data_IF_295010254516
#
_entry.id   IF_295010254516
#
_cell.length_a   1.000
_cell.length_b   1.000
_cell.length_c   1.000
_cell.angle_alpha   90.00
_cell.angle_beta   90.00
_cell.angle_gamma   90.00
#
_symmetry.space_group_name_H-M   'P 1'
#
loop_
_entity.id
_entity.type
_entity.pdbx_description
1 polymer ?
#
# COMPACT_ATOMS: atom_id res chain seq x y z
N UNK A 1 -28.93 5.85 29.82
CA UNK A 1 -29.65 4.65 29.77
C UNK A 1 -28.53 3.79 30.32
N UNK A 2 -28.87 3.47 31.46
CA UNK A 2 -27.54 2.00 32.08
C UNK A 2 -28.33 0.63 31.59
N UNK A 3 -27.48 0.59 31.06
CA UNK A 3 -27.14 -1.16 30.39
C UNK A 3 -27.78 -2.15 31.40
N UNK A 4 -28.67 -3.08 30.57
CA UNK A 4 -28.98 -4.06 31.46
C UNK A 4 -27.70 -5.23 31.96
N UNK A 5 -27.63 -5.34 33.84
CA UNK A 5 -26.55 -6.05 34.23
C UNK A 5 -27.16 -7.72 34.48
N UNK A 6 -26.52 -8.39 32.81
CA UNK A 6 -26.73 -9.85 33.29
C UNK A 6 -25.74 -10.09 34.20
N UNK A 7 -26.41 -11.03 35.37
CA UNK A 7 -25.19 -12.06 35.90
C UNK A 7 -25.21 -13.67 35.61
N UNK A 8 -23.86 -13.37 35.12
CA UNK A 8 -23.30 -14.70 34.84
C UNK A 8 -21.91 -15.38 35.29
N UNK A 9 -22.12 -16.45 35.04
CA UNK A 9 -20.50 -17.24 35.89
C UNK A 9 -19.66 -17.33 35.26
N UNK A 10 -17.97 -17.17 35.94
CA UNK A 10 -16.96 -17.29 35.01
C UNK A 10 -16.91 -18.27 33.80
N UNK A 11 -16.69 -18.07 32.53
CA UNK A 11 -16.31 -19.06 31.92
C UNK A 11 -17.19 -19.45 30.74
N UNK A 12 -18.17 -19.37 30.90
CA UNK A 12 -19.65 -19.64 30.04
C UNK A 12 -19.22 -18.67 28.75
N UNK A 13 -18.96 -19.48 27.45
CA UNK A 13 -19.50 -18.67 26.26
C UNK A 13 -20.71 -17.96 26.73
N UNK A 14 -20.38 -16.94 26.34
CA UNK A 14 -21.77 -15.63 26.78
C UNK A 14 -21.86 -14.54 25.55
N UNK A 15 -22.97 -14.77 24.53
CA UNK A 15 -23.14 -14.01 23.57
C UNK A 15 -23.60 -12.64 24.44
N UNK A 16 -24.47 -12.43 25.43
CA UNK A 16 -25.08 -10.88 25.90
C UNK A 16 -23.49 -10.54 26.34
N UNK A 17 -22.59 -10.88 27.05
CA UNK A 17 -21.31 -10.32 27.09
C UNK A 17 -20.98 -9.71 25.89
N UNK A 18 -20.27 -10.56 25.23
CA UNK A 18 -19.76 -10.26 24.03
C UNK A 18 -20.45 -9.44 23.19
N UNK A 19 -21.93 -9.14 23.42
CA UNK A 19 -22.96 -8.14 22.70
C UNK A 19 -22.57 -6.62 23.32
N UNK A 20 -22.60 -6.80 24.73
CA UNK A 20 -22.16 -5.98 25.89
C UNK A 20 -20.97 -5.31 25.76
N UNK A 21 -19.69 -6.30 25.93
CA UNK A 21 -18.46 -5.55 25.42
C UNK A 21 -18.14 -4.48 24.18
N UNK A 22 -18.87 -5.06 23.17
CA UNK A 22 -19.12 -4.32 21.84
C UNK A 22 -20.24 -2.73 22.02
N UNK A 23 -20.90 -3.33 22.55
CA UNK A 23 -21.61 -1.80 22.82
C UNK A 23 -21.40 -1.11 24.00
N UNK A 24 -20.66 -1.28 24.94
CA UNK A 24 -19.19 -0.77 25.59
C UNK A 24 -18.60 0.08 24.87
N UNK A 25 -17.53 -0.38 24.04
CA UNK A 25 -16.38 0.45 22.80
C UNK A 25 -17.73 0.71 22.45
N UNK A 26 -18.73 0.78 21.54
CA UNK A 26 -19.55 2.22 20.70
C UNK A 26 -19.97 3.23 21.66
N UNK A 27 -19.93 2.91 22.63
CA UNK A 27 -20.44 4.04 24.07
C UNK A 27 -18.78 5.08 24.22
N UNK A 28 -17.60 4.26 24.60
CA UNK A 28 -16.80 4.64 24.58
C UNK A 28 -16.01 5.25 23.94
N UNK A 29 -16.31 5.71 22.31
CA UNK A 29 -16.26 6.25 21.36
C UNK A 29 -16.83 7.64 21.19
N UNK A 30 -17.71 8.00 22.34
CA UNK A 30 -18.32 9.00 22.43
C UNK A 30 -18.21 10.06 23.88
N UNK A 31 -17.57 11.33 23.22
CA UNK A 31 -17.16 11.57 25.16
C UNK A 31 -18.18 11.80 25.70
N UNK A 32 -19.61 12.25 25.59
CA UNK A 32 -20.73 12.18 25.97
C UNK A 32 -21.35 11.11 25.94
N UNK A 33 -22.05 10.43 27.23
CA UNK A 33 -22.73 9.91 27.78
C UNK A 33 -24.22 9.57 26.48
N UNK A 34 -24.09 10.45 25.76
CA UNK A 34 -25.26 10.26 24.84
C UNK A 34 -24.89 11.52 23.77
N UNK A 35 -25.01 10.83 22.18
CA UNK A 35 -24.53 11.41 20.88
C UNK A 35 -25.43 12.83 21.29
N UNK A 36 -24.80 13.65 21.26
CA UNK A 36 -24.26 15.09 20.87
C UNK A 36 -25.14 16.02 19.79
N UNK A 37 -24.81 15.68 18.71
CA UNK A 37 -25.24 15.50 17.67
C UNK A 37 -26.03 14.87 16.59
N UNK A 38 -26.83 14.82 15.41
CA UNK A 38 -27.88 14.10 14.46
C UNK A 38 -26.77 13.08 13.55
N UNK A 39 -25.12 13.50 13.49
CA UNK A 39 -24.31 12.82 12.85
C UNK A 39 -23.53 11.84 13.63
N UNK A 40 -23.65 12.20 15.03
CA UNK A 40 -22.67 11.11 16.07
C UNK A 40 -23.91 10.27 16.59
N UNK A 41 -25.87 10.47 16.29
CA UNK A 41 -26.07 9.26 16.19
C UNK A 41 -26.70 8.38 15.46
N UNK A 42 -26.33 9.16 14.32
CA UNK A 42 -26.06 8.05 13.10
C UNK A 42 -25.20 7.01 12.67
N UNK A 43 -24.05 7.59 13.48
CA UNK A 43 -23.02 6.93 13.60
C UNK A 43 -23.15 5.56 14.66
N UNK A 44 -23.36 6.12 15.72
CA UNK A 44 -23.93 5.05 16.62
C UNK A 44 -25.10 3.94 16.07
N UNK A 45 -25.89 4.41 15.38
CA UNK A 45 -27.48 3.35 14.56
C UNK A 45 -26.79 2.80 14.19
N UNK A 46 -25.84 2.75 12.95
CA UNK A 46 -24.91 2.42 11.98
C UNK A 46 -24.25 1.11 12.58
N UNK A 47 -23.19 1.37 13.43
CA UNK A 47 -22.76 0.47 14.65
C UNK A 47 -23.75 -0.30 15.08
N UNK A 48 -24.74 0.19 15.25
CA UNK A 48 -25.58 -0.59 16.58
C UNK A 48 -26.20 -1.94 15.14
N UNK A 49 -26.46 -1.37 14.01
CA UNK A 49 -26.68 -2.42 13.46
C UNK A 49 -26.10 -2.97 12.58
N UNK A 50 -24.67 -2.71 12.27
CA UNK A 50 -23.58 -3.36 11.68
C UNK A 50 -23.49 -4.64 12.98
N UNK A 51 -23.45 -4.69 14.30
CA UNK A 51 -23.64 -5.61 15.20
C UNK A 51 -24.47 -6.49 15.13
N UNK A 52 -25.61 -6.17 14.75
CA UNK A 52 -27.07 -7.08 14.81
C UNK A 52 -26.72 -7.95 13.50
N UNK A 53 -26.68 -6.93 12.05
CA UNK A 53 -26.43 -8.02 11.00
C UNK A 53 -25.41 -9.17 10.67
N UNK A 54 -24.11 -8.48 11.59
CA UNK A 54 -23.33 -9.76 11.90
C UNK A 54 -23.71 -11.33 12.59
N UNK A 55 -24.25 -10.56 13.44
CA UNK A 55 -24.94 -11.75 14.47
C UNK A 55 -26.11 -12.65 13.54
N UNK A 56 -27.53 -11.60 13.10
CA UNK A 56 -28.25 -12.87 12.11
C UNK A 56 -27.26 -12.80 11.35
N UNK A 57 -26.06 -12.38 9.99
CA UNK A 57 -25.88 -13.58 9.53
C UNK A 57 -24.96 -14.88 9.85
N UNK A 58 -24.72 -14.86 11.14
CA UNK A 58 -23.53 -16.36 11.58
C UNK A 58 -24.95 -17.09 12.08
N UNK A 59 -25.88 -16.42 12.61
CA UNK A 59 -27.15 -16.88 13.30
C UNK A 59 -27.89 -18.55 12.05
N UNK A 60 -28.16 -17.21 11.02
CA UNK A 60 -28.82 -17.87 9.75
C UNK A 60 -28.11 -18.78 9.03
N UNK A 61 -26.60 -18.70 8.95
CA UNK A 61 -25.96 -19.78 8.54
C UNK A 61 -25.31 -20.89 9.44
N UNK A 62 -25.40 -20.81 10.42
CA UNK A 62 -25.76 -21.95 11.20
C UNK A 62 -26.34 -22.73 11.44
N UNK A 63 -27.79 -22.30 11.13
CA UNK A 63 -28.82 -22.56 10.46
C UNK A 63 -28.79 -23.24 9.56
N UNK A 64 -28.77 -22.97 8.64
CA UNK A 64 -28.58 -23.66 7.31
C UNK A 64 -27.83 -24.97 7.04
N UNK A 65 -26.51 -24.91 7.87
CA UNK A 65 -25.59 -25.89 8.02
C UNK A 65 -26.23 -27.25 8.55
N UNK A 66 -27.14 -27.03 8.88
CA UNK A 66 -28.41 -28.14 9.63
C UNK A 66 -27.48 -29.29 10.24
N UNK A 67 -26.33 -28.79 11.31
CA UNK A 67 -26.01 -29.66 12.12
C UNK A 67 -25.85 -28.81 13.76
N UNK A 68 -26.00 -29.64 14.46
CA UNK A 68 -26.20 -29.40 15.87
C UNK A 68 -25.25 -28.91 16.06
N UNK A 69 -24.71 -27.60 15.43
CA UNK A 69 -23.41 -26.82 16.15
C UNK A 69 -23.08 -26.42 17.60
N UNK A 70 -21.86 -26.77 18.36
CA UNK A 70 -21.68 -26.79 19.77
C UNK A 70 -22.27 -24.89 19.68
N UNK A 71 -22.71 -24.57 20.80
CA UNK A 71 -22.99 -22.81 21.46
C UNK A 71 -21.59 -22.50 21.60
N UNK A 72 -20.63 -22.89 21.85
CA UNK A 72 -19.48 -22.52 22.32
C UNK A 72 -18.30 -21.99 20.55
N UNK A 73 -18.58 -23.46 19.70
CA UNK A 73 -17.86 -23.19 18.29
C UNK A 73 -19.28 -21.93 17.69
N UNK A 74 -20.33 -21.89 18.14
CA UNK A 74 -21.03 -20.46 17.44
C UNK A 74 -20.69 -19.24 17.94
N UNK A 75 -20.53 -19.36 18.77
CA UNK A 75 -19.89 -18.31 20.13
C UNK A 75 -18.88 -17.35 19.65
N UNK A 76 -17.58 -18.16 19.23
CA UNK A 76 -16.42 -18.30 18.76
C UNK A 76 -16.18 -17.94 17.41
N UNK A 77 -17.38 -18.47 16.47
CA UNK A 77 -17.48 -17.97 14.85
C UNK A 77 -17.86 -16.54 15.15
N UNK A 78 -18.78 -15.88 15.78
CA UNK A 78 -20.00 -14.66 16.08
C UNK A 78 -18.45 -13.76 16.65
N UNK A 79 -17.46 -13.96 17.54
CA UNK A 79 -16.47 -13.09 18.18
C UNK A 79 -15.58 -13.05 17.04
N UNK A 80 -14.99 -13.82 16.67
CA UNK A 80 -14.64 -14.06 15.00
C UNK A 80 -14.61 -13.22 14.25
N UNK A 81 -16.10 -13.07 13.47
CA UNK A 81 -16.83 -12.66 12.72
C UNK A 81 -16.60 -10.69 13.23
N UNK A 82 -16.96 -10.64 14.25
CA UNK A 82 -16.88 -9.02 15.14
C UNK A 82 -15.27 -8.45 15.18
N UNK A 83 -14.91 -9.45 15.11
CA UNK A 83 -13.79 -8.61 15.51
C UNK A 83 -12.60 -8.49 14.06
N UNK A 84 -13.12 -9.21 12.82
CA UNK A 84 -12.91 -8.97 12.02
C UNK A 84 -13.69 -8.08 11.34
N UNK A 85 -14.63 -8.04 11.46
CA UNK A 85 -15.01 -6.25 11.54
C UNK A 85 -14.77 -5.27 11.75
N UNK A 86 -14.54 -5.17 12.86
CA UNK A 86 -13.87 -3.83 13.58
C UNK A 86 -12.94 -3.69 12.66
N UNK A 87 -11.68 -4.91 12.62
CA UNK A 87 -10.66 -4.26 12.32
C UNK A 87 -10.80 -4.01 10.73
N UNK A 88 -11.63 -3.83 10.27
CA UNK A 88 -11.73 -4.00 8.49
C UNK A 88 -12.30 -2.51 8.11
N UNK A 89 -13.28 -1.98 9.54
CA UNK A 89 -13.83 -0.54 9.48
C UNK A 89 -12.93 0.19 9.60
N UNK A 90 -11.49 -0.01 10.63
CA UNK A 90 -10.57 0.63 10.98
C UNK A 90 -9.88 1.19 9.96
N UNK A 91 -9.02 -0.29 9.31
CA UNK A 91 -7.76 -0.66 8.22
C UNK A 91 -8.08 -0.36 7.13
N UNK A 92 -9.59 -0.93 6.51
CA UNK A 92 -9.90 -0.23 4.82
C UNK A 92 -9.72 0.93 4.24
N UNK A 93 -9.19 1.46 3.59
CA UNK A 93 -8.92 2.84 2.75
C UNK A 93 -10.13 3.36 2.15
N UNK A 94 -10.79 3.99 3.03
CA UNK A 94 -12.25 5.02 2.70
C UNK A 94 -12.42 6.15 3.61
N UNK A 95 -12.71 7.14 2.42
CA UNK A 95 -13.42 7.14 1.02
C UNK A 95 -11.80 6.62 0.46
N UNK A 96 -12.31 6.14 -0.81
CA UNK A 96 -10.73 5.92 -1.99
C UNK A 96 -10.32 7.37 -2.15
N UNK A 97 -9.38 7.99 -1.95
CA UNK A 97 -8.47 9.14 -3.28
C UNK A 97 -9.44 9.34 -4.32
N UNK A 98 -10.00 10.36 -4.53
CA UNK A 98 -9.94 11.27 -5.21
C UNK A 98 -9.69 11.15 -6.55
N UNK A 99 -8.34 11.14 -6.68
CA UNK A 99 -6.87 11.58 -7.57
C UNK A 99 -6.66 9.99 -7.58
N UNK A 100 -6.41 10.24 -8.67
CA UNK A 100 -5.57 8.39 -9.38
C UNK A 100 -4.42 8.19 -8.50
N UNK A 101 -4.00 7.09 -7.72
CA UNK A 101 -2.78 6.83 -6.93
C UNK A 101 -2.25 5.63 -7.57
N UNK A 102 -0.81 6.13 -7.84
CA UNK A 102 0.01 4.92 -7.84
C UNK A 102 0.63 4.30 -6.73
N UNK A 103 0.98 2.81 -7.17
CA UNK A 103 1.49 2.01 -6.34
C UNK A 103 2.83 1.45 -6.93
N UNK A 104 4.04 1.76 -6.64
CA UNK A 104 5.13 1.11 -6.46
C UNK A 104 5.87 -0.03 -6.82
N UNK A 105 6.16 -0.83 -6.82
CA UNK A 105 7.13 -2.40 -6.44
C UNK A 105 8.75 -2.42 -7.39
N UNK A 106 9.46 -2.21 -6.27
CA UNK A 106 10.61 -2.71 -6.90
C UNK A 106 10.50 -4.74 -6.54
N UNK A 107 10.82 -5.42 -7.92
CA UNK A 107 10.51 -6.92 -8.30
C UNK A 107 11.96 -7.42 -8.96
N UNK A 108 11.93 -8.40 -8.29
CA UNK A 108 13.55 -9.19 -8.36
C UNK A 108 12.73 -10.47 -9.37
N UNK A 109 12.62 -10.12 -10.97
CA UNK A 109 11.89 -11.36 -11.79
C UNK A 109 12.51 -12.68 -11.04
N UNK A 110 11.86 -13.90 -11.75
CA UNK A 110 12.83 -14.89 -11.63
C UNK A 110 13.74 -15.05 -13.46
N UNK A 111 14.66 -16.15 -13.21
CA UNK A 111 15.40 -15.58 -14.54
C UNK A 111 14.69 -16.63 -15.69
N UNK A 112 13.56 -17.23 -15.33
CA UNK A 112 12.82 -17.93 -16.61
C UNK A 112 11.66 -16.94 -17.04
N UNK A 113 11.17 -15.72 -16.15
CA UNK A 113 10.19 -14.65 -16.75
C UNK A 113 10.64 -13.97 -18.15
N UNK A 114 9.86 -13.72 -18.89
CA UNK A 114 10.17 -12.80 -19.74
C UNK A 114 10.53 -11.12 -19.27
N UNK A 115 11.81 -10.54 -19.56
CA UNK A 115 12.00 -8.96 -19.10
C UNK A 115 10.62 -8.27 -19.44
N UNK A 116 10.32 -7.62 -18.53
CA UNK A 116 9.49 -6.60 -18.67
C UNK A 116 7.57 -7.17 -18.44
N UNK A 117 7.65 -8.41 -18.04
CA UNK A 117 6.44 -9.41 -17.79
C UNK A 117 6.87 -8.93 -15.50
N UNK A 118 5.32 -9.05 -15.26
CA UNK A 118 5.30 -8.99 -14.18
C UNK A 118 4.57 -9.89 -13.51
N UNK A 119 5.08 -11.34 -13.03
CA UNK A 119 4.67 -12.20 -12.55
C UNK A 119 4.33 -12.27 -10.82
N UNK A 120 3.60 -11.94 -10.17
CA UNK A 120 2.95 -12.35 -8.49
C UNK A 120 3.36 -13.61 -8.04
N UNK A 121 4.67 -13.18 -6.74
CA UNK A 121 5.25 -14.45 -6.41
C UNK A 121 4.02 -14.47 -5.03
N UNK A 122 3.41 -14.24 -4.79
CA UNK A 122 2.41 -14.01 -3.48
C UNK A 122 1.80 -15.55 -3.83
N UNK A 123 1.57 -16.39 -2.58
CA UNK A 123 0.55 -17.43 -2.34
C UNK A 123 -0.82 -16.50 -3.05
N UNK A 124 -1.56 -17.68 -3.70
CA UNK A 124 -3.18 -16.73 -3.72
C UNK A 124 -4.37 -16.69 -3.16
N UNK A 125 -3.89 -16.63 -1.59
CA UNK A 125 -4.63 -16.27 -0.33
C UNK A 125 -5.16 -14.96 -0.74
N UNK A 126 -7.02 -14.76 -0.69
CA UNK A 126 -7.74 -13.97 -0.59
C UNK A 126 -8.39 -13.57 1.01
N UNK A 127 -8.59 -12.35 0.83
CA UNK A 127 -9.21 -12.26 2.64
C UNK A 127 -10.50 -12.39 2.27
N UNK A 128 -10.98 -13.61 2.27
CA UNK A 128 -12.45 -13.85 1.78
C UNK A 128 -13.26 -14.66 3.49
N UNK A 129 -14.01 -14.84 3.03
CA UNK A 129 -15.42 -15.39 4.28
C UNK A 129 -14.68 -16.60 4.74
N UNK A 130 -14.29 -17.45 4.07
CA UNK A 130 -13.41 -18.70 4.35
C UNK A 130 -12.07 -18.76 4.70
N UNK A 131 -11.53 -17.26 4.82
CA UNK A 131 -9.42 -16.90 5.78
C UNK A 131 -10.45 -16.28 6.59
N UNK A 132 -11.11 -15.59 6.72
CA UNK A 132 -11.69 -14.99 8.21
C UNK A 132 -12.36 -16.09 9.06
N UNK A 133 -13.18 -16.99 8.39
CA UNK A 133 -12.93 -18.13 9.36
C UNK A 133 -12.08 -19.54 9.83
N UNK A 134 -11.22 -19.23 9.12
CA UNK A 134 -9.80 -20.38 9.42
C UNK A 134 -8.59 -19.42 10.15
N UNK A 135 -8.85 -17.89 10.46
CA UNK A 135 -8.07 -16.95 10.88
C UNK A 135 -8.04 -15.98 11.46
N UNK A 136 -7.72 -15.57 12.93
CA UNK A 136 -8.09 -14.66 13.49
C UNK A 136 -7.68 -13.51 13.17
N UNK A 137 -7.84 -12.04 13.50
CA UNK A 137 -7.44 -11.15 13.03
C UNK A 137 -5.69 -11.11 13.69
N UNK A 138 -5.29 -11.79 15.09
CA UNK A 138 -4.74 -11.56 15.51
C UNK A 138 -3.36 -12.35 15.18
N UNK A 139 -3.66 -13.44 14.17
CA UNK A 139 -2.88 -14.73 13.35
C UNK A 139 -2.61 -13.41 12.17
N UNK A 140 -3.31 -12.48 11.31
CA UNK A 140 -3.45 -12.04 10.41
C UNK A 140 -2.13 -11.00 10.13
N UNK A 141 -2.36 -9.90 11.89
CA UNK A 141 -1.79 -9.15 11.77
C UNK A 141 -0.02 -9.83 12.47
N UNK A 142 -0.04 -11.04 13.04
CA UNK A 142 1.30 -11.38 12.99
C UNK A 142 1.90 -12.09 11.97
N UNK A 143 1.00 -12.50 10.47
CA UNK A 143 1.77 -12.63 9.52
C UNK A 143 1.83 -11.42 8.71
N UNK A 144 1.11 -10.22 8.84
CA UNK A 144 1.14 -8.73 8.40
C UNK A 144 3.00 -8.33 9.03
N UNK A 145 3.34 -8.40 10.41
CA UNK A 145 4.40 -8.01 11.17
C UNK A 145 5.33 -8.92 10.29
N UNK A 146 5.43 -10.39 10.22
CA UNK A 146 6.30 -10.94 9.57
C UNK A 146 6.37 -10.75 8.30
N UNK A 147 5.68 -9.99 7.17
CA UNK A 147 5.78 -10.12 5.89
C UNK A 147 6.40 -8.68 6.25
N UNK A 148 6.28 -7.61 7.27
CA UNK A 148 7.26 -6.60 6.97
C UNK A 148 9.06 -6.57 7.31
N UNK A 149 8.89 -7.46 8.47
CA UNK A 149 10.47 -8.24 8.74
C UNK A 149 11.01 -9.27 8.08
N UNK A 150 10.29 -9.39 6.63
CA UNK A 150 10.82 -10.65 6.11
C UNK A 150 12.32 -10.55 5.57
N UNK A 151 12.57 -9.59 5.20
CA UNK A 151 14.04 -9.65 4.87
C UNK A 151 15.19 -9.41 5.81
N UNK A 152 14.53 -8.73 7.00
CA UNK A 152 15.77 -9.68 8.31
C UNK A 152 15.54 -11.31 8.78
N UNK A 153 14.22 -11.16 8.43
CA UNK A 153 14.49 -12.54 9.22
C UNK A 153 14.49 -13.64 7.85
N UNK A 154 14.35 -13.49 6.95
CA UNK A 154 15.28 -14.24 6.05
C UNK A 154 16.86 -14.57 6.08
N UNK A 155 17.49 -13.00 6.09
CA UNK A 155 18.82 -13.17 6.55
C UNK A 155 19.46 -13.76 7.71
N UNK A 156 18.73 -13.46 8.63
CA UNK A 156 18.78 -14.27 10.05
C UNK A 156 18.64 -16.20 10.02
N UNK A 157 17.73 -16.64 9.05
CA UNK A 157 17.68 -17.80 9.19
C UNK A 157 18.10 -18.45 7.90
N UNK A 158 18.83 -17.87 7.20
CA UNK A 158 18.86 -18.49 5.70
C UNK A 158 17.98 -19.40 5.06
N UNK A 159 16.46 -18.76 5.33
CA UNK A 159 15.25 -19.55 4.61
C UNK A 159 14.52 -18.63 4.14
N UNK A 160 14.21 -18.79 2.74
CA UNK A 160 13.35 -18.38 2.15
C UNK A 160 12.01 -18.47 2.78
N UNK A 161 10.98 -17.13 2.49
CA UNK A 161 9.63 -17.63 3.33
C UNK A 161 8.82 -16.84 2.00
N UNK A 162 7.75 -17.85 1.27
CA UNK A 162 6.54 -18.02 0.46
C UNK A 162 5.74 -16.30 0.91
N UNK A 163 5.56 -15.19 0.56
CA UNK A 163 4.74 -14.11 1.02
C UNK A 163 3.07 -14.75 0.68
N UNK A 164 2.35 -13.79 1.65
CA UNK A 164 0.94 -14.19 1.34
C UNK A 164 1.06 -12.84 1.25
N UNK A 165 1.41 -11.91 1.10
CA UNK A 165 1.52 -10.37 1.22
C UNK A 165 2.59 -9.87 -0.26
N UNK A 166 1.99 -8.82 -1.22
CA UNK A 166 3.04 -8.05 -1.85
C UNK A 166 2.52 -6.69 -1.69
N UNK A 167 4.13 -6.44 -1.03
CA UNK A 167 4.56 -4.78 -0.52
C UNK A 167 4.85 -3.82 -1.74
N UNK A 168 4.32 -2.90 -1.76
CA UNK A 168 4.33 -1.44 -2.59
C UNK A 168 4.05 -0.91 -1.34
N UNK A 169 4.49 0.56 -2.40
CA UNK A 169 4.32 2.27 -1.76
C UNK A 169 4.48 2.98 -2.55
N UNK A 170 3.39 4.06 -2.71
CA UNK A 170 3.39 5.34 -3.07
C UNK A 170 4.45 6.10 -3.33
N UNK A 171 5.51 5.57 -2.66
CA UNK A 171 7.17 6.79 -2.45
C UNK A 171 7.42 6.37 -3.90
N UNK A 172 7.19 7.40 -4.91
CA UNK A 172 8.10 7.09 -5.91
C UNK A 172 9.74 7.06 -5.91
N UNK A 173 10.52 8.02 -5.35
CA UNK A 173 11.75 8.20 -5.29
C UNK A 173 12.65 6.94 -4.43
N UNK A 174 11.37 6.12 -3.46
CA UNK A 174 11.87 5.12 -2.74
C UNK A 174 12.02 4.16 -3.04
N UNK A 175 10.98 3.70 -4.24
CA UNK A 175 10.92 2.96 -4.86
C UNK A 175 11.61 2.84 -5.67
N UNK A 176 12.40 4.21 -6.46
CA UNK A 176 13.55 3.35 -7.94
C UNK A 176 14.74 3.41 -7.09
N UNK A 177 15.13 4.24 -5.67
CA UNK A 177 15.96 4.00 -5.24
C UNK A 177 15.97 2.28 -4.87
N UNK A 178 15.08 1.98 -4.19
CA UNK A 178 15.04 0.54 -4.00
C UNK A 178 14.86 -0.47 -4.77
N UNK A 179 14.64 -0.18 -6.09
CA UNK A 179 15.09 -0.84 -7.32
C UNK A 179 16.69 -1.08 -8.25
N UNK A 180 16.96 -0.04 -7.85
CA UNK A 180 18.54 0.20 -8.13
C UNK A 180 19.52 -0.93 -7.35
N UNK A 181 19.38 -0.61 -5.92
CA UNK A 181 19.69 -1.47 -4.47
C UNK A 181 19.63 -2.86 -4.92
N UNK A 182 18.39 -3.35 -5.32
CA UNK A 182 18.51 -4.68 -5.43
C UNK A 182 19.05 -5.39 -6.47
N UNK A 183 19.35 -4.25 -7.71
CA UNK A 183 19.73 -4.67 -8.72
C UNK A 183 21.35 -4.88 -8.72
N UNK A 184 21.74 -4.07 -7.48
CA UNK A 184 23.37 -3.91 -7.64
C UNK A 184 23.61 -5.49 -6.18
N UNK A 185 22.77 -5.94 -5.58
CA UNK A 185 22.90 -7.13 -4.61
C UNK A 185 22.72 -8.17 -5.65
N UNK A 186 24.68 -8.32 -5.65
CA UNK A 186 25.53 -9.59 -5.71
C UNK A 186 25.10 -10.72 -5.08
N UNK A 187 23.52 -11.01 -5.16
CA UNK A 187 23.72 -12.67 -5.03
C UNK A 187 24.45 -13.67 -5.03
N UNK A 188 24.93 -14.03 -3.98
CA UNK A 188 25.64 -15.19 -4.35
C UNK A 188 25.32 -16.38 -5.26
N UNK A 189 23.81 -16.47 -5.01
CA UNK A 189 23.16 -17.32 -6.74
C UNK A 189 23.06 -17.06 -7.24
N UNK A 190 24.34 -16.93 -8.40
CA UNK A 190 24.16 -16.70 -10.00
C UNK A 190 22.43 -17.01 -10.40
N UNK A 191 21.01 -16.93 -9.99
CA UNK A 191 19.77 -17.62 -10.25
C UNK A 191 19.02 -16.20 -9.52
N UNK A 192 19.43 -14.62 -9.44
CA UNK A 192 18.25 -13.91 -9.30
C UNK A 192 18.46 -13.50 -10.64
N UNK A 193 17.02 -13.27 -11.63
CA UNK A 193 16.97 -12.38 -12.61
C UNK A 193 16.83 -10.81 -12.47
N UNK A 194 16.40 -9.87 -13.39
CA UNK A 194 16.41 -8.76 -13.94
C UNK A 194 15.84 -8.22 -12.61
N UNK A 195 15.90 -6.88 -11.95
CA UNK A 195 15.27 -5.95 -11.01
C UNK A 195 14.39 -5.18 -12.26
N UNK A 196 12.92 -4.89 -11.73
CA UNK A 196 12.17 -4.21 -12.46
C UNK A 196 11.15 -3.32 -11.76
N UNK A 197 10.71 -1.63 -12.20
CA UNK A 197 10.09 -1.38 -11.26
C UNK A 197 8.83 -1.08 -12.21
N UNK A 198 7.86 -1.97 -10.95
CA UNK A 198 6.30 -1.99 -11.34
C UNK A 198 5.45 -1.01 -10.75
N UNK A 199 4.77 -0.64 -11.78
CA UNK A 199 3.91 0.65 -11.37
C UNK A 199 2.17 -0.19 -11.57
N UNK A 200 1.36 0.23 -10.12
CA UNK A 200 0.50 -0.66 -10.24
C UNK A 200 -0.90 0.60 -10.14
N UNK A 201 -1.76 0.17 -10.75
CA UNK A 201 -3.01 1.19 -10.33
C UNK A 201 -4.13 1.41 -9.15
N UNK A 202 -3.64 1.98 -8.34
CA UNK A 202 -4.62 1.53 -7.06
C UNK A 202 -5.77 1.42 -7.05
N UNK A 203 -6.61 2.04 -8.05
CA UNK A 203 -7.92 2.03 -8.24
C UNK A 203 -8.57 0.75 -8.58
N UNK A 204 -7.94 0.71 -9.74
CA UNK A 204 -8.05 -0.67 -9.86
C UNK A 204 -7.82 -2.15 -9.32
N UNK A 205 -6.85 -1.85 -8.57
CA UNK A 205 -5.85 -3.10 -7.07
C UNK A 205 -7.69 -2.81 -6.26
N UNK A 206 -8.27 -1.79 -6.16
CA UNK A 206 -9.28 -1.86 -4.73
C UNK A 206 -10.52 -2.01 -5.74
N UNK A 207 -10.57 -2.05 -6.93
CA UNK A 207 -12.01 -2.81 -7.56
C UNK A 207 -12.03 -4.18 -7.68
N UNK A 208 -10.64 -5.01 -7.53
CA UNK A 208 -10.58 -6.17 -8.18
C UNK A 208 -11.35 -6.80 -6.87
N UNK A 209 -12.46 -7.67 -6.89
CA UNK A 209 -13.12 -8.57 -5.96
C UNK A 209 -12.50 -9.30 -4.87
N UNK A 210 -11.49 -9.85 -5.73
CA UNK A 210 -9.74 -10.73 -4.88
C UNK A 210 -9.03 -10.17 -4.73
N UNK A 211 -8.44 -9.02 -4.53
CA UNK A 211 -7.78 -8.05 -3.64
C UNK A 211 -8.18 -7.25 -2.62
N UNK A 212 -7.20 -7.60 -1.49
CA UNK A 212 -7.49 -6.89 -0.29
C UNK A 212 -6.27 -5.60 -0.20
N UNK A 213 -6.36 -4.46 0.11
CA UNK A 213 -5.40 -3.42 -0.21
C UNK A 213 -5.33 -2.87 1.18
N UNK A 214 -4.17 -2.90 2.23
CA UNK A 214 -4.12 -1.83 3.23
C UNK A 214 -2.93 -1.27 3.43
N UNK A 215 -3.23 -0.67 3.41
CA UNK A 215 -2.14 1.10 3.80
C UNK A 215 -1.35 0.93 5.16
N UNK A 216 0.04 0.39 5.43
CA UNK A 216 0.38 0.01 6.68
C UNK A 216 0.56 0.97 7.67
N UNK A 217 0.13 1.89 7.37
CA UNK A 217 -0.35 2.69 8.77
C UNK A 217 -1.79 3.07 9.30
N UNK A 218 -2.32 2.45 8.22
CA UNK A 218 -4.06 2.46 8.84
C UNK A 218 -4.25 0.97 9.96
N UNK A 219 -3.40 -0.04 9.35
CA UNK A 219 -3.41 -1.35 10.49
C UNK A 219 -2.51 -0.88 11.86
N UNK A 220 -1.22 -0.34 11.50
CA UNK A 220 -0.40 0.05 12.68
C UNK A 220 -0.92 1.14 13.61
N UNK A 221 -1.91 2.46 13.49
CA UNK A 221 -2.75 2.99 13.33
C UNK A 221 -3.79 2.04 14.72
N UNK A 222 -4.70 1.39 14.31
CA UNK A 222 -5.56 0.24 14.09
C UNK A 222 -4.81 -0.33 15.95
N UNK A 223 -3.41 -1.07 15.51
CA UNK A 223 -2.89 -1.70 16.49
C UNK A 223 -2.76 -0.70 17.90
N UNK A 224 -2.06 0.78 17.52
CA UNK A 224 -1.69 1.38 18.39
C UNK A 224 -2.96 1.91 19.34
N UNK A 225 -4.46 2.07 18.62
CA UNK A 225 -5.38 2.40 19.66
C UNK A 225 -5.76 1.38 20.36
N UNK A 226 -5.91 0.04 19.80
CA UNK A 226 -5.95 -1.13 20.29
C UNK A 226 -4.92 -2.08 21.11
N UNK A 227 -3.52 -1.38 21.49
CA UNK A 227 -2.66 -1.24 22.96
C UNK A 227 -1.85 -2.73 22.54
N UNK A 228 -1.64 -2.87 21.06
CA UNK A 228 -1.29 -4.20 20.20
C UNK A 228 -0.04 -3.79 19.40
N UNK A 229 0.24 -2.38 19.76
CA UNK A 229 1.85 -1.95 19.27
C UNK A 229 2.82 -2.77 18.80
N UNK A 230 2.91 -3.66 20.23
CA UNK A 230 3.79 -4.91 20.55
C UNK A 230 3.72 -5.89 19.35
N UNK A 231 2.99 -6.17 18.61
CA UNK A 231 2.85 -7.23 17.99
C UNK A 231 3.74 -7.07 16.60
N UNK A 232 4.09 -5.65 16.76
CA UNK A 232 5.19 -5.59 15.43
C UNK A 232 6.43 -4.63 16.00
N UNK A 233 7.72 -5.38 15.55
CA UNK A 233 8.55 -4.34 16.11
C UNK A 233 8.69 -2.87 15.96
N UNK A 234 9.17 -2.30 16.76
CA UNK A 234 8.49 -0.71 16.08
C UNK A 234 9.80 -0.05 14.80
N UNK A 235 11.01 -0.86 14.76
CA UNK A 235 11.49 -0.58 13.01
C UNK A 235 10.94 -1.06 12.03
N UNK A 236 10.06 -2.11 11.87
CA UNK A 236 9.30 -2.64 11.15
C UNK A 236 8.19 -1.42 11.11
N UNK A 237 7.70 -1.09 11.82
CA UNK A 237 6.89 -0.29 11.95
C UNK A 237 7.26 1.56 11.37
N UNK A 238 8.15 1.79 11.93
CA UNK A 238 8.79 3.01 11.18
C UNK A 238 9.09 3.05 9.54
N UNK A 239 9.95 1.81 8.94
CA UNK A 239 10.18 1.69 7.68
C UNK A 239 8.76 1.57 6.90
N UNK A 240 7.99 0.90 7.18
CA UNK A 240 6.71 0.80 6.90
C UNK A 240 5.64 2.10 6.69
N UNK A 241 5.91 2.81 7.52
CA UNK A 241 5.26 4.36 8.01
C UNK A 241 5.92 5.52 6.86
N UNK A 242 7.60 5.11 6.75
CA UNK A 242 8.75 6.20 6.08
C UNK A 242 8.02 5.81 4.55
N UNK A 243 8.22 4.37 4.27
CA UNK A 243 8.04 3.92 2.89
C UNK A 243 6.72 4.26 2.56
N UNK A 244 5.72 4.48 3.11
CA UNK A 244 4.27 4.72 2.67
C UNK A 244 3.82 3.34 2.24
N UNK A 245 4.47 2.37 3.17
CA UNK A 245 3.73 1.00 2.47
C UNK A 245 2.26 0.72 1.97
N UNK A 246 2.02 -0.15 1.26
CA UNK A 246 1.03 -0.90 1.23
C UNK A 246 0.96 -2.22 0.69
N UNK A 247 0.03 -3.21 1.60
CA UNK A 247 -0.27 -4.51 1.69
C UNK A 247 -0.84 -4.91 0.93
N UNK A 248 -0.70 -6.09 -0.20
CA UNK A 248 -1.86 -6.60 -1.04
C UNK A 248 -1.88 -7.80 -1.33
N UNK A 249 -2.91 -8.09 -0.91
CA UNK A 249 -3.41 -9.33 -0.72
C UNK A 249 -4.66 -9.98 -1.14
N UNK A 250 -4.54 -10.91 -2.45
CA UNK A 250 -5.39 -11.86 -3.55
C UNK A 250 -4.41 -12.43 -4.51
N UNK A 251 -5.31 -12.41 -5.52
CA UNK A 251 -5.08 -13.09 -6.56
C UNK A 251 -5.29 -11.91 -7.47
N UNK A 252 -4.75 -12.75 -9.05
CA UNK A 252 -5.18 -11.15 -10.19
C UNK A 252 -4.07 -9.71 -9.94
N UNK A 253 -3.15 -9.83 -8.94
CA UNK A 253 -2.78 -8.33 -9.07
C UNK A 253 -1.93 -7.46 -9.89
N UNK A 254 -1.58 -8.85 -11.11
CA UNK A 254 -1.15 -8.37 -12.06
C UNK A 254 -1.87 -7.71 -13.42
N UNK A 255 -2.96 -7.96 -13.44
CA UNK A 255 -4.06 -7.38 -13.91
C UNK A 255 -4.35 -5.57 -13.45
N UNK A 256 -3.87 -5.45 -12.52
CA UNK A 256 -3.75 -3.93 -12.49
C UNK A 256 -2.08 -3.50 -12.48
N UNK A 257 -1.21 -3.66 -13.16
CA UNK A 257 0.22 -3.44 -13.77
C UNK A 257 -0.25 -2.66 -14.27
N UNK A 258 -0.05 -1.19 -14.67
CA UNK A 258 0.02 -0.41 -15.54
C UNK A 258 1.22 -0.52 -16.49
N UNK A 259 2.70 -0.38 -15.80
CA UNK A 259 3.75 -0.34 -16.30
C UNK A 259 4.66 -1.57 -15.45
N UNK A 260 5.87 -2.40 -16.24
CA UNK A 260 7.10 -2.52 -16.16
C UNK A 260 8.46 -1.71 -16.70
N UNK A 261 9.18 -1.18 -15.46
CA UNK A 261 10.39 -1.14 -16.98
C UNK A 261 11.55 -1.65 -16.00
N UNK A 262 12.09 -2.24 -16.54
CA UNK A 262 14.07 -2.67 -16.10
C UNK A 262 14.98 -1.58 -15.60
N UNK A 263 15.26 -2.35 -14.60
CA UNK A 263 16.29 -1.42 -14.38
C UNK A 263 17.50 -0.71 -15.13
N UNK A 264 17.48 -1.68 -16.13
CA UNK A 264 18.64 -1.66 -17.02
C UNK A 264 18.21 -0.18 -18.17
N UNK A 265 17.00 0.42 -18.41
CA UNK A 265 16.35 0.98 -18.66
C UNK A 265 16.16 2.68 -18.20
N UNK A 266 16.04 1.91 -16.37
CA UNK A 266 15.75 3.07 -15.67
C UNK A 266 17.06 4.00 -14.72
N UNK A 267 18.05 3.04 -15.02
CA UNK A 267 19.40 3.93 -14.64
C UNK A 267 20.06 4.72 -15.38
N UNK A 268 19.62 4.96 -16.38
CA UNK A 268 19.49 5.67 -17.54
C UNK A 268 18.70 7.12 -17.58
N UNK A 269 17.58 7.26 -17.04
CA UNK A 269 16.75 8.43 -16.58
C UNK A 269 17.28 9.57 -16.67
N UNK A 270 17.10 10.80 -16.70
CA UNK A 270 17.57 12.35 -16.70
C UNK A 270 17.93 12.23 -15.14
N UNK A 271 16.69 11.87 -14.58
CA UNK A 271 16.47 12.44 -12.74
C UNK A 271 17.10 11.44 -12.21
N UNK A 272 17.74 10.58 -12.14
CA UNK A 272 18.96 9.50 -11.78
C UNK A 272 20.18 9.59 -12.18
N UNK A 273 21.25 10.33 -10.97
CA UNK A 273 22.33 10.59 -11.50
C UNK A 273 23.19 9.60 -10.70
N UNK A 274 24.31 9.63 -10.62
CA UNK A 274 25.55 8.93 -10.16
C UNK A 274 25.55 8.50 -8.83
N UNK A 275 25.42 9.52 -7.76
CA UNK A 275 25.02 9.74 -6.46
C UNK A 275 24.19 8.84 -6.36
N UNK A 276 22.60 8.92 -6.77
CA UNK A 276 21.18 8.10 -6.50
C UNK A 276 22.44 6.89 -6.60
N UNK A 277 22.56 5.98 -7.91
CA UNK A 277 22.90 5.40 -8.17
C UNK A 277 23.97 4.23 -6.75
N UNK A 278 24.77 5.25 -6.30
CA UNK A 278 25.92 4.69 -5.52
C UNK A 278 25.57 5.05 -4.15
N UNK A 279 24.40 5.27 -3.83
CA UNK A 279 23.99 5.68 -2.03
C UNK A 279 23.23 4.16 -1.79
N UNK A 280 23.28 3.95 -0.57
CA UNK A 280 22.73 2.70 -0.18
C UNK A 280 21.68 3.18 0.42
N UNK A 281 21.41 4.42 1.20
CA UNK A 281 19.91 4.87 1.26
C UNK A 281 19.49 6.31 0.66
N UNK A 282 18.69 6.48 0.68
CA UNK A 282 18.25 8.09 0.62
C UNK A 282 18.69 9.09 1.46
N UNK A 283 19.27 8.50 2.51
CA UNK A 283 19.96 9.58 3.67
C UNK A 283 21.18 10.08 2.98
N UNK A 284 21.64 8.73 2.79
CA UNK A 284 23.01 8.90 2.23
C UNK A 284 23.69 9.45 0.58
N UNK A 285 22.09 8.93 -0.07
CA UNK A 285 22.24 10.34 -1.41
C UNK A 285 21.74 11.42 -1.28
N UNK A 286 20.84 12.44 -0.60
CA UNK A 286 20.78 13.18 0.02
C UNK A 286 21.96 14.42 0.70
N UNK A 287 23.01 13.07 1.59
CA UNK A 287 24.05 14.04 1.60
C UNK A 287 25.43 13.83 0.68
N UNK A 288 25.14 12.87 0.01
CA UNK A 288 26.29 12.95 -1.34
C UNK A 288 26.27 14.15 -2.32
N UNK A 289 24.57 14.67 -2.87
CA UNK A 289 24.04 15.19 -3.34
C UNK A 289 24.23 16.73 -2.63
N UNK A 290 23.86 16.89 -1.39
CA UNK A 290 25.06 18.33 -0.66
C UNK A 290 26.08 18.45 -0.29
N UNK A 291 26.76 17.74 -0.43
CA UNK A 291 28.35 17.75 -0.37
C UNK A 291 29.07 17.69 -1.73
N UNK A 292 28.27 18.01 -2.90
CA UNK A 292 28.47 18.49 -4.43
C UNK A 292 28.23 19.85 -4.55
N UNK A 293 28.05 20.51 -3.67
CA UNK A 293 27.19 21.69 -3.80
C UNK A 293 28.44 22.79 -4.13
N UNK A 294 29.77 23.03 -4.08
CA UNK A 294 30.57 23.93 -4.61
C UNK A 294 30.66 24.29 -6.53
N UNK A 295 30.01 23.82 -7.20
CA UNK A 295 30.48 23.62 -8.45
C UNK A 295 28.65 23.41 -9.19
N UNK A 296 27.46 23.70 -8.57
CA UNK A 296 26.23 23.55 -9.75
C UNK A 296 25.74 24.86 -10.07
N UNK A 297 26.05 25.18 -11.46
CA UNK A 297 24.96 26.65 -12.01
C UNK A 297 23.40 25.60 -12.01
N UNK A 298 22.43 27.16 -11.80
CA UNK A 298 21.12 27.22 -11.52
C UNK A 298 20.90 26.51 -13.11
N UNK A 299 20.06 25.97 -12.93
CA UNK A 299 18.92 25.16 -14.14
C UNK A 299 18.09 25.79 -14.75
N UNK A 300 17.88 26.47 -16.08
CA UNK A 300 16.91 27.02 -16.58
C UNK A 300 15.39 26.61 -16.83
N UNK A 301 14.28 26.95 -16.84
CA UNK A 301 13.51 26.09 -17.00
C UNK A 301 12.94 25.11 -18.00
N UNK A 302 13.15 25.07 -19.20
CA UNK A 302 13.39 24.67 -20.50
C UNK A 302 13.94 22.87 -20.22
N UNK A 303 15.06 22.92 -19.72
CA UNK A 303 15.99 22.40 -19.05
C UNK A 303 15.50 21.37 -18.64
N UNK A 304 15.15 21.86 -17.33
CA UNK A 304 14.09 21.06 -15.88
C UNK A 304 12.58 20.34 -16.52
N UNK A 305 11.89 21.68 -17.47
CA UNK A 305 11.10 20.18 -17.94
C UNK A 305 11.04 19.45 -18.72
N UNK A 306 12.64 19.64 -19.85
CA UNK A 306 12.57 18.42 -20.46
C UNK A 306 13.22 17.14 -19.89
N UNK A 307 13.97 17.48 -18.66
CA UNK A 307 14.54 16.47 -17.84
C UNK A 307 13.91 15.57 -16.93
N UNK A 308 12.57 16.23 -16.66
CA UNK A 308 11.54 15.81 -15.58
C UNK A 308 10.59 14.91 -16.74
N UNK A 309 10.09 15.84 -17.97
CA UNK A 309 9.30 15.15 -19.01
C UNK A 309 9.71 13.97 -19.45
N UNK A 310 11.20 13.93 -19.74
CA UNK A 310 11.89 12.89 -20.31
C UNK A 310 11.86 11.63 -19.55
N UNK A 311 12.08 11.77 -18.06
CA UNK A 311 12.44 10.71 -16.91
C UNK A 311 10.66 10.60 -16.92
N UNK A 312 9.34 11.28 -16.87
CA UNK A 312 8.37 10.83 -17.00
C UNK A 312 7.43 9.79 -17.60
N UNK A 313 8.31 10.11 -18.88
CA UNK A 313 7.81 9.24 -20.07
C UNK A 313 8.57 7.84 -19.74
N UNK A 314 9.43 7.77 -19.78
CA UNK A 314 10.26 6.40 -19.49
C UNK A 314 9.94 6.00 -18.51
N UNK A 315 9.53 6.23 -17.26
CA UNK A 315 8.54 5.26 -16.35
C UNK A 315 7.54 5.17 -16.57
N UNK A 316 6.62 5.83 -17.37
CA UNK A 316 5.44 5.46 -17.79
C UNK A 316 5.48 4.41 -18.85
N UNK A 317 6.45 4.74 -19.64
CA UNK A 317 6.50 3.34 -20.78
C UNK A 317 6.57 3.87 -21.91
N UNK A 318 7.00 3.18 -22.92
CA UNK A 318 6.49 3.65 -24.80
C UNK A 318 5.27 3.58 -24.98
N UNK A 319 4.57 2.86 -24.30
CA UNK A 319 2.88 3.26 -25.15
C UNK A 319 2.71 4.91 -25.55
N UNK A 320 3.00 5.26 -26.49
CA UNK A 320 2.61 6.74 -26.97
C UNK A 320 1.58 7.05 -26.53
N UNK A 321 0.64 6.74 -25.73
CA UNK A 321 -0.93 7.27 -25.63
C UNK A 321 -1.52 7.51 -24.42
N UNK A 322 -0.69 7.21 -23.09
CA UNK A 322 -1.21 7.50 -21.87
C UNK A 322 -0.94 8.99 -21.33
N UNK A 323 -1.29 9.37 -21.70
CA UNK A 323 -0.75 11.12 -21.47
C UNK A 323 -0.86 11.75 -19.65
N UNK A 324 -2.24 10.90 -19.65
CA UNK A 324 -2.80 11.05 -18.02
C UNK A 324 -1.46 10.25 -16.82
N UNK A 325 -1.11 9.08 -17.23
CA UNK A 325 0.16 8.87 -16.43
C UNK A 325 1.10 9.31 -16.55
N UNK A 326 1.88 9.79 -17.76
CA UNK A 326 3.07 10.85 -17.79
C UNK A 326 2.60 12.08 -17.11
N UNK A 327 1.57 13.17 -17.09
CA UNK A 327 1.38 13.66 -16.64
C UNK A 327 1.55 13.65 -14.87
N UNK A 328 0.90 12.56 -14.47
CA UNK A 328 0.78 11.68 -12.94
C UNK A 328 2.07 11.57 -12.66
N UNK A 329 3.44 10.93 -13.42
CA UNK A 329 4.31 10.46 -13.22
C UNK A 329 5.45 11.92 -13.12
N UNK A 330 4.25 13.26 -13.80
CA UNK A 330 5.72 14.56 -13.53
C UNK A 330 5.22 15.21 -12.31
N UNK A 331 3.61 15.15 -12.06
CA UNK A 331 3.15 15.38 -10.27
C UNK A 331 4.31 14.37 -9.32
N UNK A 332 4.43 13.70 -9.74
CA UNK A 332 5.29 12.85 -8.57
C UNK A 332 6.58 12.72 -8.23
N UNK A 333 7.73 13.12 -9.45
CA UNK A 333 9.02 13.41 -9.81
C UNK A 333 8.75 15.00 -9.36
N UNK A 334 7.95 16.30 -9.50
CA UNK A 334 7.94 17.32 -8.74
C UNK A 334 7.39 17.55 -7.64
N UNK A 335 6.55 16.68 -6.66
CA UNK A 335 6.38 16.66 -5.45
C UNK A 335 7.82 16.30 -4.95
N UNK A 336 8.47 15.77 -4.56
CA UNK A 336 9.44 15.86 -4.06
C UNK A 336 10.51 16.96 -3.68
N UNK A 337 10.57 18.08 -5.10
CA UNK A 337 11.32 18.84 -4.64
C UNK A 337 12.33 18.90 -5.77
N UNK A 338 13.07 19.77 -6.47
CA UNK A 338 13.51 19.41 -8.07
C UNK A 338 15.19 19.37 -6.97
N UNK A 339 15.34 20.16 -5.61
CA UNK A 339 16.84 19.80 -5.29
C UNK A 339 16.70 18.38 -4.87
N UNK A 340 15.71 17.34 -4.65
CA UNK A 340 16.22 16.21 -4.47
C UNK A 340 16.49 15.44 -5.56
N UNK A 341 16.23 15.84 -6.65
CA UNK A 341 16.78 15.18 -8.04
C UNK A 341 18.20 15.71 -8.42
N UNK A 342 18.65 16.69 -7.72
CA UNK A 342 20.28 16.83 -7.82
C UNK A 342 20.09 18.71 -8.70
N UNK A 343 18.94 18.97 -9.40
CA UNK A 343 18.41 19.72 -10.32
C UNK A 343 18.26 21.18 -9.29
N UNK A 344 19.51 22.01 -9.50
CA UNK A 344 19.13 23.13 -8.41
C UNK A 344 18.46 24.46 -9.27
N UNK A 345 17.39 24.95 -9.16
CA UNK A 345 16.56 25.39 -9.87
C UNK A 345 15.72 26.43 -8.55
N UNK A 346 15.15 27.71 -8.96
CA UNK A 346 14.30 28.85 -8.01
C UNK A 346 13.17 28.77 -8.81
N UNK A 347 12.58 27.44 -9.86
CA UNK A 347 11.40 27.87 -10.70
C UNK A 347 9.97 26.65 -9.72
N UNK A 348 9.22 27.40 -10.14
CA UNK A 348 7.93 26.77 -8.91
C UNK A 348 7.63 25.31 -9.55
N UNK A 349 7.26 24.62 -8.43
CA UNK A 349 6.46 22.87 -9.40
C UNK A 349 5.15 23.22 -10.07
N UNK A 350 4.72 24.11 -10.26
CA UNK A 350 3.97 24.63 -10.55
C UNK A 350 4.56 24.98 -12.42
N UNK A 351 4.91 26.09 -12.39
CA UNK A 351 6.02 26.41 -13.41
C UNK A 351 6.62 25.20 -14.40
N UNK A 352 7.07 24.31 -13.70
CA UNK A 352 7.85 23.19 -14.13
C UNK A 352 6.37 22.46 -14.76
N UNK A 353 5.35 21.63 -13.87
CA UNK A 353 4.19 21.25 -14.42
C UNK A 353 3.53 22.07 -15.69
N UNK A 354 3.95 23.35 -15.87
CA UNK A 354 2.81 23.87 -17.02
C UNK A 354 4.04 24.01 -18.21
N UNK A 355 5.29 24.37 -17.43
CA UNK A 355 6.11 23.84 -19.45
C UNK A 355 5.96 22.32 -19.92
N UNK A 356 6.07 21.21 -18.99
CA UNK A 356 6.19 19.86 -19.19
C UNK A 356 4.99 19.39 -20.07
N UNK A 357 3.73 20.10 -19.38
CA UNK A 357 2.51 20.29 -20.28
C UNK A 357 2.43 20.96 -21.40
N UNK A 358 2.97 22.19 -21.57
CA UNK A 358 3.30 22.72 -23.35
C UNK A 358 4.31 22.28 -24.33
N UNK A 359 5.50 21.35 -23.49
CA UNK A 359 6.08 20.57 -24.17
C UNK A 359 5.15 19.12 -25.02
N UNK A 360 4.50 18.47 -23.95
CA UNK A 360 3.26 17.49 -24.15
C UNK A 360 2.81 17.53 -25.24
N UNK A 361 1.90 18.44 -25.14
CA UNK A 361 0.94 19.23 -26.00
C UNK A 361 1.53 19.50 -27.52
N UNK A 362 2.41 19.79 -27.29
CA UNK A 362 3.57 20.28 -28.71
C UNK A 362 3.91 18.85 -29.38
N UNK A 363 4.71 17.76 -28.52
CA UNK A 363 4.86 16.54 -29.17
C UNK A 363 3.47 15.77 -29.50
N UNK A 364 2.71 15.81 -29.19
CA UNK A 364 1.25 15.14 -29.13
C UNK A 364 0.73 15.99 -30.94
N UNK A 365 1.04 17.23 -30.70
CA UNK A 365 0.90 17.96 -31.97
C UNK A 365 0.86 17.38 -33.50
N UNK A 366 2.44 17.40 -33.36
CA UNK A 366 3.83 17.24 -34.15
C UNK A 366 3.71 15.78 -34.53
N UNK A 367 2.82 15.29 -33.56
CA UNK A 367 2.64 12.89 -34.08
C UNK A 367 1.28 12.98 -34.96
N UNK A 368 0.40 13.79 -34.48
CA UNK A 368 -0.88 14.14 -34.99
C UNK A 368 -0.82 14.76 -36.62
N UNK A 369 0.10 15.59 -36.38
CA UNK A 369 0.39 16.13 -38.10
C UNK A 369 0.95 15.24 -38.98
N UNK A 370 1.88 14.14 -38.42
CA UNK A 370 2.53 13.17 -39.26
C UNK A 370 1.65 12.01 -39.51
N UNK A 371 0.82 12.06 -38.72
CA UNK A 371 -0.33 10.81 -38.99
C UNK A 371 -1.23 11.28 -40.59
N UNK A 372 -1.97 12.63 -40.28
CA UNK A 372 -2.42 13.19 -41.00
C UNK A 372 -2.05 13.25 -42.64
N UNK A 373 -0.73 13.07 -42.69
CA UNK A 373 0.07 12.79 -44.37
C UNK A 373 0.34 11.60 -44.42
#
# INVERSE_FOLDING_TARGET
>A
MALPRFSIRPGSPDLARLVQDRLQKVQEGFPALCPSTLNELQVVADKLSAIAEVCQAVTKRLEADGSRQDAAAAFEQIKQALEWTEFLEEATISPLPTQRLLLFRAHRQRARDEPGLYSSLTTEVVLNEHYKKGKTVEEFLNAFGRHLGKTELEKQTSRRSTPDFTSTSSRLEWTLHLTGRKSQERSEQAAAGPVSFVVFDFQALNAAPDINVFRASDVLDYLDKNGKSGLIPQQYQQWARNCDEYILMGRGVEKAVVQVVPWSELRWIPIINDQFCNAYTLKIYERFRDNSVDRQVETELGQVCKTVLESAISIAGREADDVELVQLMVELITARGMWFWGIRTTISDADIRNGCDAILQDRLAVKMGQLCL
#
